data_IF_724183364604
#
_entry.id   IF_724183364604
#
_cell.length_a   1.000
_cell.length_b   1.000
_cell.length_c   1.000
_cell.angle_alpha   90.00
_cell.angle_beta   90.00
_cell.angle_gamma   90.00
#
_symmetry.space_group_name_H-M   'P 1'
#
loop_
_entity.id
_entity.type
_entity.pdbx_description
1 polymer ?
#
# COMPACT_ATOMS: atom_id res chain seq x y z
N UNK A 1 5.51 -20.27 10.64
CA UNK A 1 6.74 -19.43 10.09
C UNK A 1 5.74 -17.62 10.69
N UNK A 2 7.05 -16.90 11.30
CA UNK A 2 6.74 -15.79 11.32
C UNK A 2 6.15 -14.61 9.90
N UNK A 3 5.46 -13.78 9.74
CA UNK A 3 5.43 -12.75 8.22
C UNK A 3 6.37 -12.40 8.63
N UNK A 4 7.27 -11.98 7.33
CA UNK A 4 8.10 -11.77 6.54
C UNK A 4 7.68 -10.39 5.34
N UNK A 5 8.41 -9.56 4.98
CA UNK A 5 7.81 -8.34 4.08
C UNK A 5 8.89 -9.10 2.68
N UNK A 6 8.32 -8.82 1.11
CA UNK A 6 8.79 -9.28 0.36
C UNK A 6 9.06 -7.93 -0.41
N UNK A 7 10.61 -7.73 -0.66
CA UNK A 7 11.21 -6.50 -1.17
C UNK A 7 11.33 -6.58 -2.66
N UNK A 8 10.75 -7.67 -3.42
CA UNK A 8 10.96 -7.28 -5.12
C UNK A 8 9.07 -7.52 -5.04
N UNK A 9 8.25 -8.13 -4.49
CA UNK A 9 7.01 -7.95 -4.63
C UNK A 9 6.46 -5.75 -4.03
N UNK A 10 6.95 -5.51 -3.24
CA UNK A 10 6.67 -4.67 -2.83
C UNK A 10 6.88 -3.49 -3.72
N UNK A 11 8.04 -3.49 -4.14
CA UNK A 11 8.95 -2.69 -5.05
C UNK A 11 7.93 -2.70 -6.66
N UNK A 12 7.35 -4.00 -7.09
CA UNK A 12 6.67 -4.19 -8.00
C UNK A 12 4.93 -3.54 -8.03
N UNK A 13 4.38 -3.48 -6.60
CA UNK A 13 3.48 -3.23 -6.20
C UNK A 13 3.10 -1.73 -5.97
N UNK A 14 4.55 -1.00 -5.70
CA UNK A 14 4.99 0.47 -5.73
C UNK A 14 4.64 0.99 -7.05
N UNK A 15 5.33 0.62 -7.91
CA UNK A 15 5.28 0.52 -9.14
C UNK A 15 3.91 0.74 -9.88
N UNK A 16 3.21 -0.45 -9.47
CA UNK A 16 1.86 -0.48 -10.21
C UNK A 16 1.00 0.92 -9.89
N UNK A 17 0.85 0.73 -8.14
CA UNK A 17 0.50 2.22 -7.89
C UNK A 17 0.79 3.55 -8.71
N UNK A 18 2.48 4.03 -8.80
CA UNK A 18 2.70 4.96 -9.28
C UNK A 18 2.37 4.95 -10.86
N UNK A 19 2.21 3.80 -11.41
CA UNK A 19 1.75 3.64 -13.15
C UNK A 19 0.45 3.81 -13.08
N UNK A 20 -0.45 3.42 -12.10
CA UNK A 20 -2.10 3.43 -12.00
C UNK A 20 -2.46 5.46 -11.91
N UNK A 21 -1.70 6.35 -10.84
CA UNK A 21 -1.77 7.30 -10.66
C UNK A 21 -0.79 7.83 -11.57
N UNK A 22 -0.13 7.91 -12.44
CA UNK A 22 0.64 8.85 -13.50
C UNK A 22 1.33 9.37 -12.20
N UNK A 23 1.84 9.33 -11.30
CA UNK A 23 3.33 9.48 -10.42
C UNK A 23 4.69 8.91 -10.79
N UNK A 24 5.08 9.90 -10.95
CA UNK A 24 6.66 9.41 -11.54
C UNK A 24 7.88 9.24 -9.98
N UNK A 25 8.99 8.21 -9.96
CA UNK A 25 9.77 8.24 -9.75
C UNK A 25 10.23 10.05 -9.03
N UNK A 26 10.55 10.94 -9.55
CA UNK A 26 10.69 12.58 -9.43
C UNK A 26 9.55 12.97 -8.78
N UNK A 27 8.69 12.41 -8.89
CA UNK A 27 7.24 13.00 -8.00
C UNK A 27 7.26 12.57 -6.40
N UNK A 28 7.89 11.80 -6.40
CA UNK A 28 8.17 11.22 -5.00
C UNK A 28 9.41 11.66 -4.61
N UNK A 29 10.45 12.09 -5.23
CA UNK A 29 11.76 12.59 -4.79
C UNK A 29 10.99 13.63 -4.26
N UNK A 30 10.15 14.45 -4.71
CA UNK A 30 9.87 16.38 -4.13
C UNK A 30 9.34 15.86 -3.24
N UNK A 31 8.13 15.10 -2.98
CA UNK A 31 7.07 14.53 -2.22
C UNK A 31 8.11 14.48 -0.85
N UNK A 32 9.23 13.62 -0.81
CA UNK A 32 9.42 13.03 0.04
C UNK A 32 10.45 13.84 0.37
N UNK A 33 11.07 15.18 -0.08
CA UNK A 33 12.14 15.65 -0.16
C UNK A 33 13.62 14.71 -0.17
N UNK A 34 13.43 13.72 -0.85
CA UNK A 34 14.73 12.84 -1.18
C UNK A 34 15.64 13.52 -1.48
N UNK A 35 16.90 13.48 -1.31
CA UNK A 35 18.24 13.77 -1.83
C UNK A 35 18.64 13.58 -3.44
N UNK A 36 18.16 11.99 -3.49
CA UNK A 36 17.80 11.32 -5.20
C UNK A 36 16.92 11.06 -5.38
N UNK A 37 16.63 10.74 -6.60
CA UNK A 37 16.04 9.86 -7.09
C UNK A 37 16.10 8.39 -7.17
N UNK A 38 17.18 7.92 -7.23
CA UNK A 38 17.80 6.76 -6.72
C UNK A 38 17.45 6.00 -6.30
N UNK A 39 17.03 6.02 -4.63
CA UNK A 39 16.01 6.03 -3.80
C UNK A 39 14.56 5.38 -3.88
N UNK A 40 14.27 5.97 -4.96
CA UNK A 40 12.64 5.86 -5.41
C UNK A 40 12.93 4.25 -6.47
N UNK A 41 14.07 5.08 -7.44
CA UNK A 41 14.52 2.91 -8.18
C UNK A 41 14.66 2.20 -7.44
N UNK A 42 15.47 2.07 -6.38
CA UNK A 42 15.78 1.03 -5.50
C UNK A 42 14.40 0.43 -4.95
N UNK A 43 13.73 1.11 -4.48
CA UNK A 43 12.47 0.81 -3.89
C UNK A 43 11.61 -0.22 -4.64
N UNK A 44 11.51 0.47 -6.02
CA UNK A 44 10.49 -0.18 -6.68
C UNK A 44 11.41 -1.38 -7.48
N UNK A 45 12.90 -1.65 -7.57
CA UNK A 45 13.51 -2.85 -7.95
C UNK A 45 13.61 -3.96 -6.87
N UNK A 46 13.30 -3.81 -5.54
CA UNK A 46 13.22 -4.27 -4.55
C UNK A 46 14.55 -4.56 -3.88
N UNK A 47 15.57 -3.54 -3.57
CA UNK A 47 16.98 -3.11 -3.61
C UNK A 47 17.28 -3.07 -1.84
N UNK A 48 15.69 -2.01 -2.00
CA UNK A 48 15.54 -1.86 -0.13
C UNK A 48 13.92 -1.17 -0.24
N UNK A 49 13.88 -1.00 1.06
CA UNK A 49 12.60 -0.29 1.68
C UNK A 49 12.68 0.81 1.40
N UNK A 50 11.57 1.56 1.47
CA UNK A 50 10.96 2.56 2.21
C UNK A 50 11.88 2.54 3.51
N UNK A 51 11.83 3.74 4.11
CA UNK A 51 11.70 3.98 5.82
C UNK A 51 10.11 4.13 6.42
N UNK A 52 9.80 3.80 7.65
CA UNK A 52 8.56 3.96 7.77
C UNK A 52 7.99 5.45 7.73
N UNK A 53 8.66 6.68 7.78
CA UNK A 53 8.04 7.59 7.79
C UNK A 53 8.43 7.64 6.00
N UNK A 54 8.85 7.54 5.35
CA UNK A 54 8.50 7.68 3.78
C UNK A 54 7.42 7.04 3.71
N UNK A 55 7.08 5.46 4.23
CA UNK A 55 5.68 4.97 4.05
C UNK A 55 4.50 5.69 4.33
N UNK A 56 4.78 5.91 5.87
CA UNK A 56 3.31 7.09 6.11
C UNK A 56 3.23 7.66 5.35
N UNK A 57 4.17 8.82 5.09
CA UNK A 57 3.69 9.81 3.79
C UNK A 57 3.17 9.41 2.54
N UNK A 58 3.75 8.09 2.04
CA UNK A 58 3.51 7.77 0.69
C UNK A 58 2.03 7.59 0.86
N UNK A 59 1.82 6.62 1.61
CA UNK A 59 0.07 5.61 2.74
C UNK A 59 -0.97 7.40 2.54
N UNK A 60 -0.63 8.53 3.04
CA UNK A 60 -1.16 9.29 3.40
C UNK A 60 -1.47 10.47 1.51
N UNK A 61 -0.12 10.22 0.89
CA UNK A 61 -0.23 10.62 -0.63
C UNK A 61 -1.41 9.88 -0.86
N UNK A 62 -1.20 8.58 -1.26
CA UNK A 62 -2.07 7.92 -2.12
C UNK A 62 -3.05 7.33 -1.37
N UNK A 63 -3.59 7.89 0.07
CA UNK A 63 -5.25 7.59 0.58
C UNK A 63 -5.15 6.20 0.64
N UNK A 64 -4.06 5.40 0.98
CA UNK A 64 -4.34 3.88 1.29
C UNK A 64 -3.40 3.26 2.21
N UNK A 65 -3.59 2.15 3.31
CA UNK A 65 -2.95 1.85 4.33
C UNK A 65 -1.63 1.58 3.95
N UNK A 66 -0.45 1.00 4.80
CA UNK A 66 0.51 0.76 4.70
C UNK A 66 0.42 -0.36 3.86
N UNK A 67 -0.40 -1.17 4.44
CA UNK A 67 -0.58 -2.91 4.58
C UNK A 67 -0.71 -2.78 2.71
N UNK A 68 -1.43 -2.07 2.42
CA UNK A 68 -1.49 -2.09 0.88
C UNK A 68 -0.46 -1.72 -0.18
N UNK A 69 0.44 -1.25 0.45
CA UNK A 69 1.74 -0.29 -0.24
C UNK A 69 2.79 -2.15 0.04
N UNK A 70 3.17 -2.22 1.25
CA UNK A 70 4.09 -3.36 1.70
C UNK A 70 3.05 -4.58 1.09
N UNK A 71 3.85 -5.55 0.68
CA UNK A 71 4.13 -7.04 0.27
C UNK A 71 4.44 -7.92 1.26
N UNK A 72 4.15 -8.88 1.72
CA UNK A 72 4.56 -10.20 2.02
C UNK A 72 4.15 -11.47 2.29
N UNK A 73 4.37 -12.56 2.81
CA UNK A 73 3.46 -13.54 3.47
C UNK A 73 2.54 -13.77 4.50
N UNK A 74 2.19 -11.95 5.02
CA UNK A 74 1.67 -11.99 5.99
C UNK A 74 -0.17 -12.28 5.37
N UNK A 75 -1.05 -12.85 5.90
CA UNK A 75 -2.64 -13.13 5.46
C UNK A 75 -2.84 -12.34 5.48
N UNK A 76 -4.10 -11.61 4.24
CA UNK A 76 -4.94 -10.72 4.31
C UNK A 76 -5.85 -11.11 5.35
N UNK A 77 -6.39 -10.15 6.39
CA UNK A 77 -7.42 -10.25 7.22
C UNK A 77 -8.87 -9.71 6.91
N UNK A 78 -8.66 -9.19 5.83
CA UNK A 78 -9.82 -8.43 4.97
C UNK A 78 -10.84 -9.45 4.14
N UNK A 79 -10.02 -10.74 3.67
CA UNK A 79 -11.21 -11.54 3.23
C UNK A 79 -11.45 -12.30 4.46
N UNK A 80 -11.52 -12.87 5.17
CA UNK A 80 -11.86 -13.40 6.66
C UNK A 80 -13.05 -12.15 7.00
N UNK A 81 -12.69 -11.19 7.37
CA UNK A 81 -13.75 -9.91 7.97
C UNK A 81 -14.79 -9.77 7.07
N UNK A 82 -14.72 -9.93 5.97
CA UNK A 82 -15.94 -9.28 4.71
C UNK A 82 -16.80 -10.89 4.43
N UNK A 83 -16.23 -12.23 4.72
CA UNK A 83 -16.80 -13.30 5.15
C UNK A 83 -17.87 -13.19 6.03
N UNK A 84 -17.14 -12.97 7.41
CA UNK A 84 -17.95 -12.78 8.80
C UNK A 84 -19.27 -11.42 8.30
N UNK A 85 -18.97 -10.20 7.51
CA UNK A 85 -19.67 -9.54 7.67
C UNK A 85 -20.51 -9.57 6.11
N UNK A 86 -20.60 -10.56 5.84
CA UNK A 86 -21.84 -10.94 4.97
C UNK A 86 -22.84 -11.51 5.48
N UNK A 87 -23.11 -11.69 6.81
CA UNK A 87 -24.46 -12.25 7.35
C UNK A 87 -25.63 -11.12 7.44
N UNK A 88 -26.60 -11.45 7.58
CA UNK A 88 -27.60 -10.58 7.14
C UNK A 88 -28.06 -9.42 7.88
N UNK A 89 -26.98 -9.24 9.59
CA UNK A 89 -27.04 -8.13 10.04
C UNK A 89 -25.69 -7.36 9.65
N UNK A 90 -25.22 -8.04 8.97
CA UNK A 90 -23.44 -7.33 9.02
C UNK A 90 -23.48 -7.05 7.39
N UNK A 91 -24.50 -6.97 6.41
CA UNK A 91 -24.15 -6.53 5.42
C UNK A 91 -24.28 -5.23 5.08
N UNK A 92 -24.53 -4.20 6.22
CA UNK A 92 -24.32 -2.31 6.15
C UNK A 92 -23.08 -2.87 6.95
N UNK A 93 -22.52 -3.40 7.65
CA UNK A 93 -20.75 -3.15 8.23
C UNK A 93 -20.25 -3.12 6.51
N UNK A 94 -20.20 -4.55 6.29
CA UNK A 94 -19.92 -4.72 4.67
C UNK A 94 -19.53 -3.72 4.06
N UNK A 95 -20.61 -3.61 3.46
CA UNK A 95 -20.94 -2.25 2.81
C UNK A 95 -19.86 -0.78 2.97
N UNK A 96 -20.55 -0.13 4.63
CA UNK A 96 -19.54 0.40 4.83
C UNK A 96 -18.03 0.74 5.25
N UNK A 97 -17.94 -0.77 5.02
CA UNK A 97 -16.18 -1.27 5.41
C UNK A 97 -15.89 -1.24 4.06
N UNK A 98 -16.87 -1.60 2.97
CA UNK A 98 -16.09 -1.47 1.64
C UNK A 98 -15.68 -0.18 1.11
N UNK A 99 -16.56 0.46 1.49
CA UNK A 99 -16.86 2.04 1.50
C UNK A 99 -15.96 2.82 1.96
N UNK A 100 -15.26 2.55 3.25
CA UNK A 100 -13.68 2.96 3.59
C UNK A 100 -12.82 2.40 3.16
N UNK A 101 -12.71 1.33 2.59
CA UNK A 101 -11.48 1.00 1.77
C UNK A 101 -11.53 1.49 0.54
N UNK A 102 -12.41 2.08 -0.30
CA UNK A 102 -12.70 2.63 -2.11
C UNK A 102 -12.53 3.98 -1.07
N UNK A 103 -12.50 4.44 -0.22
CA UNK A 103 -12.29 5.94 0.21
C UNK A 103 -10.56 5.60 -0.32
N UNK A 104 -10.22 5.23 1.05
CA UNK A 104 -8.60 4.59 0.81
C UNK A 104 -8.08 4.82 -0.29
N UNK A 105 -8.67 3.92 -1.71
CA UNK A 105 -8.03 3.91 -2.50
C UNK A 105 -7.99 5.27 -3.64
N UNK A 106 -9.42 6.16 -3.28
CA UNK A 106 -9.53 7.06 -3.83
C UNK A 106 -8.81 8.36 -3.90
#
# INVERSE_FOLDING_TARGET
>A
MFPTINLKETGINLRRIMDKRGITPKDIKEYLNLTSVQSVYNWCSGSNMPTIDNLYALSQWFGIPIDAIVCGNKKAILPKTVVILEDRRDKRLYIYYKRICEMAVA
#
